data_IF_255064509023
#
_entry.id   IF_255064509023
#
_cell.length_a   1.000
_cell.length_b   1.000
_cell.length_c   1.000
_cell.angle_alpha   90.00
_cell.angle_beta   90.00
_cell.angle_gamma   90.00
#
_symmetry.space_group_name_H-M   'P 1'
#
loop_
_entity.id
_entity.type
_entity.pdbx_description
1 polymer ?
#
# COMPACT_ATOMS: atom_id res chain seq x y z
N UNK A 1 40.76 -32.92 -31.38
CA UNK A 1 42.18 -32.34 -30.80
C UNK A 1 42.20 -32.16 -28.95
N UNK A 2 42.08 -33.24 -28.27
CA UNK A 2 42.38 -33.01 -26.96
C UNK A 2 41.32 -32.28 -26.05
N UNK A 3 40.02 -32.81 -25.45
CA UNK A 3 40.58 -34.05 -24.51
C UNK A 3 41.35 -33.69 -23.34
N UNK A 4 40.62 -33.51 -21.96
CA UNK A 4 41.19 -34.04 -21.07
C UNK A 4 39.99 -34.23 -20.09
N UNK A 5 39.92 -35.39 -19.15
CA UNK A 5 39.15 -35.60 -18.09
C UNK A 5 39.68 -36.04 -16.93
N UNK A 6 38.92 -36.58 -15.51
CA UNK A 6 38.55 -37.04 -14.64
C UNK A 6 39.65 -36.17 -13.26
N UNK A 7 39.39 -36.27 -11.79
CA UNK A 7 38.23 -36.78 -11.32
C UNK A 7 38.35 -36.87 -9.66
N UNK A 8 37.31 -37.44 -8.84
CA UNK A 8 37.38 -36.45 -7.64
C UNK A 8 38.47 -37.29 -6.32
N UNK A 9 38.31 -36.88 -4.92
CA UNK A 9 38.29 -37.20 -4.06
C UNK A 9 37.54 -36.88 -3.00
N UNK A 10 37.29 -38.81 -2.11
CA UNK A 10 36.75 -38.24 -1.04
C UNK A 10 37.04 -38.74 0.52
N UNK A 11 36.39 -38.65 1.50
CA UNK A 11 36.56 -39.09 2.82
C UNK A 11 36.77 -38.12 3.95
N UNK A 12 35.86 -37.94 5.00
CA UNK A 12 35.46 -39.27 5.81
C UNK A 12 35.60 -38.30 7.03
N UNK A 13 34.90 -39.36 7.79
CA UNK A 13 34.20 -39.22 9.69
C UNK A 13 35.36 -38.74 10.49
N UNK A 14 35.11 -38.05 11.59
CA UNK A 14 34.73 -38.46 12.54
C UNK A 14 33.68 -37.41 13.70
N UNK A 15 33.01 -37.79 14.54
CA UNK A 15 32.50 -37.54 15.79
C UNK A 15 33.46 -36.97 17.20
N UNK A 16 33.23 -36.37 17.77
CA UNK A 16 33.17 -36.05 19.05
C UNK A 16 32.64 -35.09 19.92
N UNK A 17 31.84 -35.44 20.72
CA UNK A 17 31.03 -35.11 21.70
C UNK A 17 31.72 -33.73 22.78
N UNK A 18 31.45 -32.35 22.81
CA UNK A 18 31.53 -30.94 23.81
C UNK A 18 30.43 -30.93 24.21
N UNK A 19 30.05 -30.55 25.81
CA UNK A 19 29.38 -29.97 26.78
C UNK A 19 28.92 -28.65 26.32
N UNK A 20 27.85 -28.60 26.38
CA UNK A 20 26.93 -27.10 26.45
C UNK A 20 27.56 -26.18 27.75
N UNK A 21 28.19 -25.25 27.76
CA UNK A 21 27.82 -24.18 28.50
C UNK A 21 27.53 -22.38 27.53
N UNK A 22 26.57 -22.48 28.64
CA UNK A 22 26.02 -20.81 28.77
C UNK A 22 26.39 -19.72 27.26
N UNK A 23 25.84 -19.61 26.34
CA UNK A 23 25.58 -17.74 26.29
C UNK A 23 25.96 -17.69 24.64
N UNK A 24 25.30 -18.17 23.48
CA UNK A 24 25.89 -17.10 22.24
C UNK A 24 26.53 -18.13 21.76
N UNK A 25 26.26 -18.58 20.35
CA UNK A 25 26.77 -18.89 19.08
C UNK A 25 27.38 -17.69 18.11
N UNK A 26 28.55 -17.79 18.08
CA UNK A 26 29.09 -17.32 16.91
C UNK A 26 29.85 -17.90 15.89
N UNK A 27 28.68 -17.57 14.78
CA UNK A 27 29.04 -18.46 13.59
C UNK A 27 29.94 -17.39 12.71
N UNK A 28 30.98 -17.22 12.28
CA UNK A 28 32.23 -16.72 11.52
C UNK A 28 31.48 -17.29 9.88
N UNK A 29 31.29 -15.87 9.80
CA UNK A 29 31.44 -16.20 8.03
C UNK A 29 32.83 -15.75 7.33
N UNK A 30 32.96 -16.05 6.07
CA UNK A 30 34.10 -15.56 5.61
C UNK A 30 34.03 -14.18 5.33
N UNK A 31 35.43 -13.44 5.74
CA UNK A 31 35.46 -11.80 5.67
C UNK A 31 34.49 -11.18 4.54
N UNK A 32 34.31 -9.88 5.24
CA UNK A 32 33.50 -8.88 4.43
C UNK A 32 32.52 -7.69 5.06
N UNK A 33 31.35 -8.52 5.88
CA UNK A 33 30.45 -7.81 6.43
C UNK A 33 29.53 -8.02 7.85
N UNK A 34 29.55 -6.94 8.63
CA UNK A 34 29.46 -6.72 10.10
C UNK A 34 28.16 -7.52 10.10
N UNK A 35 28.02 -8.30 11.25
CA UNK A 35 27.01 -8.73 12.32
C UNK A 35 26.37 -8.06 12.46
N UNK A 36 24.96 -7.60 12.75
CA UNK A 36 24.02 -7.05 13.62
C UNK A 36 23.23 -7.46 14.82
N UNK A 37 24.02 -7.07 15.88
CA UNK A 37 23.30 -7.61 16.93
C UNK A 37 22.15 -6.33 17.41
N UNK A 38 20.99 -6.12 17.51
CA UNK A 38 19.98 -5.45 17.50
C UNK A 38 19.73 -5.29 19.26
N UNK A 39 20.18 -4.24 20.40
CA UNK A 39 19.72 -3.79 21.14
C UNK A 39 19.19 -2.58 21.62
N UNK A 40 18.00 -1.77 21.21
CA UNK A 40 17.67 -0.82 21.81
C UNK A 40 18.52 -0.39 22.63
N UNK A 41 18.51 1.37 22.45
CA UNK A 41 18.74 2.59 23.12
C UNK A 41 19.05 3.68 22.24
N UNK A 42 17.85 4.58 22.53
CA UNK A 42 17.39 6.42 22.23
C UNK A 42 18.37 6.68 23.53
N UNK A 43 18.36 8.40 23.77
CA UNK A 43 19.08 9.26 22.69
C UNK A 43 20.10 10.03 23.02
N UNK A 44 20.44 10.84 22.06
CA UNK A 44 20.77 12.35 22.26
C UNK A 44 22.10 12.84 21.61
N UNK A 45 21.92 13.91 20.77
CA UNK A 45 23.83 14.91 20.55
C UNK A 45 24.47 14.76 19.36
N UNK A 46 23.95 15.75 18.30
CA UNK A 46 25.10 16.50 18.13
C UNK A 46 26.14 15.98 16.93
N UNK A 47 26.27 16.69 15.35
CA UNK A 47 27.36 16.92 14.53
C UNK A 47 26.44 16.20 13.53
N UNK A 48 26.24 16.44 12.57
CA UNK A 48 26.52 17.97 11.94
C UNK A 48 27.12 17.36 10.88
N UNK A 49 26.90 18.15 9.62
CA UNK A 49 27.36 18.25 7.80
C UNK A 49 26.48 16.93 7.20
N UNK A 50 25.65 17.00 6.34
CA UNK A 50 25.44 15.61 5.25
C UNK A 50 26.14 16.81 4.16
N UNK A 51 26.72 16.36 3.25
CA UNK A 51 27.21 16.36 2.09
C UNK A 51 26.02 16.71 0.82
N UNK A 52 26.19 17.62 0.05
CA UNK A 52 25.06 17.78 -1.29
C UNK A 52 25.08 16.67 -2.16
N UNK A 53 24.04 16.03 -2.71
CA UNK A 53 24.37 15.18 -3.54
C UNK A 53 24.38 13.31 -3.04
N UNK A 54 23.41 12.64 -3.36
CA UNK A 54 23.68 11.24 -3.68
C UNK A 54 23.73 10.13 -2.42
N UNK A 55 22.05 10.19 -1.45
CA UNK A 55 21.74 9.05 -1.50
C UNK A 55 20.64 8.99 -1.30
N UNK A 56 19.76 7.75 -2.30
CA UNK A 56 19.50 6.70 -2.24
C UNK A 56 19.74 5.99 -0.26
N UNK A 57 18.97 5.90 0.43
CA UNK A 57 18.04 4.58 1.28
C UNK A 57 17.38 5.48 2.22
N UNK A 58 16.21 5.07 1.93
CA UNK A 58 14.66 5.02 2.93
C UNK A 58 14.78 3.77 3.32
N UNK A 59 15.14 3.22 4.27
CA UNK A 59 15.02 1.71 4.85
C UNK A 59 13.44 1.89 5.78
N UNK A 60 12.43 1.05 5.59
CA UNK A 60 11.52 0.91 6.91
C UNK A 60 10.23 1.74 6.86
N UNK A 61 9.76 1.62 6.31
CA UNK A 61 8.20 1.07 6.43
C UNK A 61 7.88 0.45 5.41
N UNK A 62 7.15 -0.71 5.87
CA UNK A 62 6.50 -1.99 5.18
C UNK A 62 4.88 -1.13 4.58
N UNK A 63 5.21 -0.19 3.51
CA UNK A 63 3.76 0.44 3.14
C UNK A 63 3.38 -0.82 2.24
N UNK A 64 2.43 -1.59 2.71
CA UNK A 64 1.78 -2.53 2.53
C UNK A 64 1.33 -2.03 1.33
N UNK A 65 1.11 -3.03 0.36
CA UNK A 65 1.12 -2.78 -1.08
C UNK A 65 -0.36 -3.64 -0.97
N UNK A 66 -1.50 -3.05 -2.03
CA UNK A 66 -2.55 -3.91 -2.50
C UNK A 66 -2.15 -5.24 -3.61
N UNK A 67 -2.73 -6.27 -2.90
CA UNK A 67 -2.18 -7.11 -3.74
C UNK A 67 -2.78 -6.78 -5.26
N UNK A 68 -1.75 -7.62 -6.11
CA UNK A 68 -2.62 -7.68 -7.65
C UNK A 68 -2.24 -8.99 -8.72
N UNK A 69 -2.70 -9.48 -9.49
CA UNK A 69 -2.29 -10.38 -10.20
C UNK A 69 -2.45 -9.86 -12.01
N UNK A 70 -1.49 -10.67 -12.74
CA UNK A 70 -1.25 -10.33 -14.11
C UNK A 70 -0.75 -9.10 -14.49
N UNK A 71 -2.07 -8.88 -15.05
CA UNK A 71 -1.43 -7.03 -15.72
C UNK A 71 -1.34 -5.93 -14.71
N UNK A 72 -2.51 -5.88 -13.83
CA UNK A 72 -2.67 -5.02 -12.85
C UNK A 72 -1.04 -4.98 -11.91
N UNK A 73 -0.95 -6.14 -11.65
CA UNK A 73 0.72 -6.39 -10.69
C UNK A 73 1.66 -5.71 -11.39
N UNK A 74 2.02 -5.82 -12.73
CA UNK A 74 2.85 -5.34 -13.36
C UNK A 74 2.47 -3.32 -13.56
N UNK A 75 1.95 -3.06 -13.74
CA UNK A 75 1.33 -2.06 -13.39
C UNK A 75 1.80 -1.13 -11.87
N UNK A 76 1.09 -1.78 -11.35
CA UNK A 76 1.79 -1.32 -9.62
C UNK A 76 2.68 -1.92 -9.42
N UNK A 77 3.36 -2.51 -9.62
CA UNK A 77 4.93 -2.82 -9.48
C UNK A 77 5.59 -1.73 -10.08
N UNK A 78 5.62 -1.42 -11.09
CA UNK A 78 6.32 -0.13 -11.98
C UNK A 78 5.96 1.26 -11.56
N UNK A 79 4.56 1.17 -10.98
CA UNK A 79 4.09 2.70 -10.41
C UNK A 79 4.44 2.85 -9.32
N UNK A 80 4.16 2.05 -8.07
CA UNK A 80 4.41 2.04 -6.67
C UNK A 80 5.62 2.84 -6.45
N UNK A 81 6.51 2.77 -7.01
CA UNK A 81 7.69 3.33 -6.12
C UNK A 81 7.95 4.83 -6.23
N UNK A 82 7.48 5.43 -7.40
CA UNK A 82 7.09 6.99 -7.37
C UNK A 82 5.99 7.55 -6.90
N UNK A 83 4.78 6.79 -7.05
CA UNK A 83 3.63 7.07 -5.98
C UNK A 83 4.07 7.62 -4.50
N UNK A 84 5.41 6.51 -4.02
CA UNK A 84 5.46 6.45 -2.78
C UNK A 84 6.25 7.51 -2.26
N UNK A 85 7.42 7.95 -3.24
CA UNK A 85 8.20 9.03 -3.57
C UNK A 85 7.51 10.28 -3.62
N UNK A 86 6.51 10.43 -3.88
CA UNK A 86 5.95 11.46 -4.08
C UNK A 86 4.82 12.05 -3.18
N UNK A 87 5.04 10.71 -1.63
CA UNK A 87 4.09 11.02 -0.74
C UNK A 87 3.03 10.10 -0.12
N UNK A 88 2.44 9.41 -1.94
CA UNK A 88 0.94 9.06 -1.93
C UNK A 88 1.26 7.55 -1.12
N UNK A 89 0.05 6.62 -1.08
CA UNK A 89 0.48 5.35 -1.29
C UNK A 89 -1.14 4.96 -2.11
N UNK A 90 -0.30 3.99 -2.70
CA UNK A 90 -0.93 3.21 -4.04
C UNK A 90 -2.01 2.36 -3.42
N UNK A 91 -3.66 2.37 -3.18
CA UNK A 91 -4.21 2.13 -2.74
C UNK A 91 -4.98 0.74 -4.00
N UNK A 92 -5.20 1.03 -5.42
CA UNK A 92 -5.81 0.30 -5.87
C UNK A 92 -5.45 0.54 -7.49
N UNK A 93 -4.80 -0.46 -8.40
CA UNK A 93 -4.53 -0.83 -9.96
C UNK A 93 -6.41 -1.71 -10.10
N UNK A 94 -6.95 -0.77 -11.50
CA UNK A 94 -7.62 -2.09 -12.15
C UNK A 94 -7.61 -1.58 -13.45
N UNK A 95 -7.21 -2.46 -14.23
CA UNK A 95 -7.52 -2.38 -15.73
C UNK A 95 -9.34 -2.92 -16.22
N UNK A 96 -9.66 -1.85 -17.07
CA UNK A 96 -10.68 -2.14 -17.80
C UNK A 96 -10.61 -2.27 -19.13
N UNK A 97 -11.83 -2.44 -20.38
CA UNK A 97 -12.41 -2.36 -21.11
C UNK A 97 -11.52 -3.38 -22.11
N UNK A 98 -11.21 -3.30 -23.19
CA UNK A 98 -11.05 -4.30 -24.40
C UNK A 98 -10.38 -3.81 -25.54
N UNK A 99 -10.87 -2.97 -26.25
CA UNK A 99 -10.26 -2.20 -27.38
C UNK A 99 -9.68 -0.58 -26.84
N UNK A 100 -10.27 -0.25 -26.14
CA UNK A 100 -9.25 1.28 -25.57
C UNK A 100 -8.90 0.77 -23.88
N UNK A 101 -8.34 0.32 -23.12
CA UNK A 101 -8.15 -0.21 -21.94
C UNK A 101 -8.33 1.10 -21.27
N UNK A 102 -8.71 1.72 -19.90
CA UNK A 102 -8.79 1.99 -18.95
C UNK A 102 -8.06 1.60 -17.65
N UNK A 103 -6.79 2.43 -17.53
CA UNK A 103 -5.92 1.86 -16.56
C UNK A 103 -6.39 2.94 -15.42
N UNK A 104 -7.10 2.45 -14.12
CA UNK A 104 -7.54 3.39 -13.03
C UNK A 104 -6.87 3.12 -12.34
N UNK A 105 -5.69 4.30 -11.62
CA UNK A 105 -4.93 4.54 -10.38
C UNK A 105 -5.51 5.46 -9.41
N UNK A 106 -6.13 4.42 -8.01
CA UNK A 106 -6.40 5.13 -6.95
C UNK A 106 -5.27 5.23 -6.30
N UNK A 107 -5.18 6.30 -5.58
CA UNK A 107 -3.93 6.88 -4.67
C UNK A 107 -4.81 7.40 -3.13
N UNK A 108 -3.97 7.95 -2.25
CA UNK A 108 -4.60 8.25 -0.91
C UNK A 108 -3.44 9.02 -0.21
N UNK A 109 -2.89 9.95 0.03
CA UNK A 109 -1.99 10.58 0.56
C UNK A 109 -1.28 10.06 2.04
N UNK A 110 -0.10 10.13 2.41
CA UNK A 110 0.12 9.05 2.87
C UNK A 110 -0.07 9.89 4.35
N UNK A 111 0.30 11.13 4.05
CA UNK A 111 -0.15 11.81 6.04
C UNK A 111 -1.51 11.85 5.96
N UNK A 112 -2.07 11.21 5.65
CA UNK A 112 -3.64 11.25 5.79
C UNK A 112 -4.38 12.70 5.51
N UNK A 113 -4.00 13.62 4.90
CA UNK A 113 -4.60 15.01 5.00
C UNK A 113 -5.41 14.89 3.54
N UNK A 114 -6.47 15.32 3.22
CA UNK A 114 -7.16 15.65 2.32
C UNK A 114 -6.60 15.55 0.87
N UNK A 115 -7.03 14.95 0.48
CA UNK A 115 -6.77 14.34 -1.06
C UNK A 115 -7.33 15.17 -2.02
N UNK A 116 -6.58 15.81 -3.07
CA UNK A 116 -7.42 17.36 -4.19
C UNK A 116 -7.19 17.04 -4.96
N UNK A 117 -7.30 18.12 -6.45
CA UNK A 117 -7.19 17.60 -7.54
C UNK A 117 -6.48 17.96 -8.25
N UNK A 118 -5.11 18.49 -7.46
CA UNK A 118 -3.62 19.05 -7.52
C UNK A 118 -3.16 17.45 -7.45
N UNK A 119 -3.23 16.49 -6.73
CA UNK A 119 -2.79 15.31 -6.14
C UNK A 119 -2.94 14.10 -7.68
N UNK A 120 -4.41 14.45 -7.92
CA UNK A 120 -4.47 13.55 -9.25
C UNK A 120 -3.67 14.44 -10.44
N UNK A 121 -3.53 15.53 -10.55
CA UNK A 121 -2.56 15.85 -11.72
C UNK A 121 -1.56 15.29 -11.10
N UNK A 122 -0.82 15.61 -10.15
CA UNK A 122 0.78 15.24 -10.03
C UNK A 122 1.13 13.87 -10.34
N UNK A 123 -0.27 13.05 -9.79
CA UNK A 123 0.00 11.51 -10.21
C UNK A 123 0.24 11.26 -11.01
N UNK A 124 -0.80 11.68 -11.95
CA UNK A 124 -1.16 11.61 -13.55
C UNK A 124 0.11 11.24 -14.72
N UNK A 125 0.29 12.67 -13.96
CA UNK A 125 1.77 12.78 -14.74
C UNK A 125 2.99 12.50 -14.64
N UNK A 126 3.15 11.67 -13.62
CA UNK A 126 4.47 10.97 -13.25
C UNK A 126 3.80 10.05 -13.72
N UNK A 127 3.04 9.30 -13.10
CA UNK A 127 2.81 7.82 -13.30
C UNK A 127 2.46 7.62 -15.02
N UNK A 128 1.72 8.18 -15.83
CA UNK A 128 2.27 8.36 -17.51
C UNK A 128 3.50 8.39 -17.78
N UNK A 129 4.39 9.22 -17.13
CA UNK A 129 6.00 8.93 -17.95
C UNK A 129 6.16 7.44 -17.49
N UNK A 130 5.93 7.10 -16.15
CA UNK A 130 6.78 5.60 -16.11
C UNK A 130 5.83 4.94 -16.82
N UNK A 131 4.84 4.92 -16.81
CA UNK A 131 3.94 4.07 -18.16
C UNK A 131 4.42 3.73 -19.70
N UNK A 132 4.65 5.19 -20.11
CA UNK A 132 5.14 5.67 -21.10
C UNK A 132 6.78 4.44 -21.43
N UNK A 133 7.54 4.72 -20.20
CA UNK A 133 9.34 4.06 -20.33
C UNK A 133 8.72 2.36 -20.70
N UNK A 134 8.02 1.84 -19.37
CA UNK A 134 7.88 0.58 -19.23
C UNK A 134 6.86 -0.26 -19.84
N UNK A 135 5.97 0.80 -20.55
CA UNK A 135 5.02 -0.05 -21.96
C UNK A 135 4.31 -1.08 -21.66
N UNK A 136 3.64 -1.47 -20.71
CA UNK A 136 3.22 -2.40 -20.03
C UNK A 136 2.23 -3.33 -20.80
N UNK A 137 1.33 -2.14 -21.42
CA UNK A 137 -0.11 -2.55 -22.06
C UNK A 137 -0.08 -1.65 -23.37
N UNK A 138 -0.49 -2.82 -24.46
CA UNK A 138 -0.11 -2.58 -26.07
C UNK A 138 -1.87 -2.24 -26.35
N UNK A 139 -1.11 -1.25 -27.40
CA UNK A 139 -2.02 0.07 -27.97
C UNK A 139 -2.83 1.47 -27.40
N UNK A 140 -4.03 1.83 -27.80
CA UNK A 140 -4.21 2.82 -27.36
C UNK A 140 -4.77 2.34 -25.50
N UNK A 141 -4.10 3.32 -25.01
CA UNK A 141 -5.12 3.22 -23.41
C UNK A 141 -5.50 4.53 -22.68
N UNK A 142 -6.49 4.98 -21.98
CA UNK A 142 -6.38 5.81 -21.11
C UNK A 142 -5.79 5.21 -19.65
N UNK A 143 -5.03 6.72 -19.16
CA UNK A 143 -4.62 6.80 -17.24
C UNK A 143 -5.99 7.63 -16.74
N UNK A 144 -6.77 7.11 -15.81
CA UNK A 144 -7.58 7.48 -14.65
C UNK A 144 -7.05 7.89 -13.49
N UNK A 145 -6.60 8.90 -12.83
CA UNK A 145 -5.93 9.17 -11.69
C UNK A 145 -7.28 9.30 -10.33
N UNK A 146 -7.92 8.82 -9.51
CA UNK A 146 -8.60 9.40 -8.46
C UNK A 146 -8.03 9.18 -7.11
N UNK A 147 -8.69 9.72 -6.11
CA UNK A 147 -9.26 9.77 -4.91
C UNK A 147 -9.57 8.10 -4.17
N UNK A 148 -9.33 7.70 -3.15
CA UNK A 148 -10.44 6.12 -2.49
C UNK A 148 -12.02 6.81 -2.57
N UNK A 149 -12.01 8.00 -1.87
CA UNK A 149 -13.28 8.44 -1.48
C UNK A 149 -13.84 7.51 -0.84
N UNK A 150 -15.69 7.67 -0.87
CA UNK A 150 -16.66 6.48 -0.35
C UNK A 150 -16.71 5.68 -0.31
N UNK A 151 -16.45 5.01 -1.63
CA UNK A 151 -16.50 3.66 -2.12
C UNK A 151 -15.19 3.06 -1.76
N UNK A 152 -14.35 3.29 -0.82
CA UNK A 152 -12.91 3.03 -0.75
C UNK A 152 -12.99 1.77 -0.44
N UNK A 153 -12.04 1.03 -1.34
CA UNK A 153 -11.42 -0.14 -1.38
C UNK A 153 -11.17 -0.89 0.08
N UNK A 154 -11.06 -1.81 0.50
CA UNK A 154 -10.20 -2.85 1.79
C UNK A 154 -9.04 -3.27 0.71
N UNK A 155 -7.90 -3.13 0.45
CA UNK A 155 -7.28 -3.59 -0.38
C UNK A 155 -5.96 -3.94 0.55
N UNK A 156 -5.44 -2.97 1.59
CA UNK A 156 -4.44 -3.17 2.51
C UNK A 156 -4.92 -3.82 3.94
N UNK A 157 -4.40 -4.40 4.83
CA UNK A 157 -4.33 -4.38 6.24
C UNK A 157 -4.92 -3.21 7.12
N UNK A 158 -4.25 -2.13 6.35
CA UNK A 158 -4.64 -0.88 7.26
C UNK A 158 -5.60 0.01 6.84
N UNK A 159 -5.74 -0.63 5.97
CA UNK A 159 -7.41 -0.09 5.36
C UNK A 159 -8.91 -0.69 5.93
N UNK A 160 -8.95 -2.17 6.22
CA UNK A 160 -9.27 -2.81 7.25
C UNK A 160 -9.47 -2.42 8.36
N UNK A 161 -7.91 -2.04 8.96
CA UNK A 161 -7.75 -1.57 10.82
C UNK A 161 -8.60 0.03 10.90
N UNK A 162 -8.32 0.76 10.09
CA UNK A 162 -8.70 2.07 9.91
C UNK A 162 -10.60 2.61 9.58
N UNK A 163 -11.25 1.06 8.90
CA UNK A 163 -12.48 1.15 8.57
C UNK A 163 -13.68 -0.03 9.77
N UNK A 164 -12.44 -1.07 10.70
CA UNK A 164 -13.12 -1.52 11.62
C UNK A 164 -14.46 -0.66 12.44
N UNK A 165 -15.39 -1.39 12.13
CA UNK A 165 -16.75 -0.80 12.88
C UNK A 165 -17.54 -0.79 11.85
N UNK A 166 -17.22 -0.53 10.79
CA UNK A 166 -17.86 0.07 9.26
C UNK A 166 -18.31 -1.34 8.49
N UNK A 167 -19.75 -1.17 8.05
CA UNK A 167 -19.92 -2.27 7.05
C UNK A 167 -19.57 -2.84 5.70
N UNK A 168 -18.95 -4.01 5.43
CA UNK A 168 -17.96 -4.01 4.18
C UNK A 168 -18.98 -5.07 3.41
N UNK A 169 -18.42 -4.71 2.09
CA UNK A 169 -18.68 -6.08 1.21
C UNK A 169 -17.64 -6.96 0.59
N UNK A 170 -17.49 -8.44 0.54
CA UNK A 170 -16.84 -8.67 0.05
C UNK A 170 -17.00 -9.83 -0.84
N UNK A 171 -16.45 -9.63 -2.23
CA UNK A 171 -16.22 -10.53 -3.12
C UNK A 171 -15.01 -11.44 -2.81
N UNK A 172 -15.20 -12.46 -3.01
CA UNK A 172 -14.26 -14.04 -3.24
C UNK A 172 -13.75 -14.32 -4.50
N UNK A 173 -12.56 -14.93 -4.43
CA UNK A 173 -11.96 -15.49 -6.04
C UNK A 173 -13.06 -17.01 -5.48
N UNK A 174 -12.72 -17.69 -4.25
CA UNK A 174 -12.94 -18.99 -4.16
C UNK A 174 -14.35 -19.33 -3.02
N UNK A 175 -15.67 -19.48 -3.59
CA UNK A 175 -16.47 -19.64 -2.28
C UNK A 175 -15.70 -20.10 -1.04
N UNK A 176 -16.14 -19.19 -0.38
CA UNK A 176 -15.80 -20.10 1.32
C UNK A 176 -17.21 -20.58 2.08
N UNK A 177 -17.34 -21.61 2.15
CA UNK A 177 -18.54 -22.09 3.27
C UNK A 177 -19.84 -22.01 2.14
N UNK A 178 -19.95 -22.58 0.72
CA UNK A 178 -20.88 -22.01 -0.05
C UNK A 178 -21.09 -20.55 -0.68
N UNK A 179 -20.40 -19.72 0.07
CA UNK A 179 -20.76 -18.19 -0.78
C UNK A 179 -19.66 -17.40 -0.78
N UNK A 180 -20.29 -17.09 -1.99
CA UNK A 180 -18.88 -16.19 -3.26
C UNK A 180 -18.90 -14.59 -2.86
N UNK A 181 -19.97 -14.27 -1.79
CA UNK A 181 -19.88 -12.94 -1.40
C UNK A 181 -20.58 -13.00 -0.33
N UNK A 182 -19.76 -12.30 1.14
CA UNK A 182 -20.14 -11.79 1.93
C UNK A 182 -20.25 -10.78 2.47
N UNK A 183 -21.23 -10.05 3.14
CA UNK A 183 -21.33 -8.68 3.74
C UNK A 183 -21.14 -8.81 5.58
N UNK A 184 -20.63 -7.50 6.04
CA UNK A 184 -20.55 -7.79 7.96
C UNK A 184 -19.74 -6.39 7.99
N UNK A 185 -19.77 -6.53 9.03
CA UNK A 185 -18.75 -5.21 9.47
C UNK A 185 -17.44 -5.72 10.19
N UNK A 186 -16.89 -5.24 9.22
CA UNK A 186 -14.91 -4.93 9.24
C UNK A 186 -14.73 -5.32 10.56
N UNK A 187 -13.53 -6.17 10.90
CA UNK A 187 -13.09 -6.66 12.44
C UNK A 187 -11.61 -5.51 12.41
N UNK A 188 -11.37 -5.84 10.90
CA UNK A 188 -9.90 -5.73 10.97
C UNK A 188 -9.05 -6.47 10.12
N UNK A 189 -8.19 -6.69 9.66
CA UNK A 189 -7.13 -7.32 9.30
C UNK A 189 -5.34 -7.54 9.70
N UNK A 190 -5.32 -8.76 9.81
CA UNK A 190 -3.34 -8.74 9.42
C UNK A 190 -2.90 -8.74 8.00
N UNK A 191 -1.53 -9.36 7.79
CA UNK A 191 -0.93 -9.33 6.38
C UNK A 191 -1.66 -10.86 5.75
N UNK A 192 -2.15 -11.45 6.12
CA UNK A 192 -2.90 -12.48 5.80
C UNK A 192 -4.71 -12.80 5.88
N UNK A 193 -4.99 -12.20 6.91
CA UNK A 193 -5.99 -12.97 7.12
C UNK A 193 -7.40 -11.43 7.73
N UNK A 194 -8.24 -11.24 6.71
CA UNK A 194 -9.33 -10.20 7.13
C UNK A 194 -10.78 -11.15 8.05
N UNK A 195 -10.97 -9.99 9.08
CA UNK A 195 -12.06 -10.40 9.58
C UNK A 195 -13.58 -10.04 9.64
N UNK A 196 -14.67 -10.27 9.02
CA UNK A 196 -15.91 -10.03 9.43
C UNK A 196 -16.99 -10.41 10.44
N UNK A 197 -17.60 -9.58 11.29
CA UNK A 197 -18.93 -9.92 11.61
C UNK A 197 -20.17 -10.04 10.77
N UNK A 198 -20.66 -11.38 10.68
CA UNK A 198 -21.72 -11.46 9.63
C UNK A 198 -23.23 -11.02 10.52
N UNK A 199 -24.60 -11.02 9.24
CA UNK A 199 -25.59 -10.57 10.21
C UNK A 199 -25.75 -11.69 11.04
N UNK A 200 -25.99 -12.86 10.92
CA UNK A 200 -26.24 -14.29 11.88
C UNK A 200 -25.19 -13.74 13.22
N UNK A 201 -24.41 -13.08 13.68
CA UNK A 201 -23.45 -12.57 14.78
C UNK A 201 -22.37 -13.17 14.69
N UNK A 202 -22.21 -14.31 13.27
CA UNK A 202 -20.95 -15.44 13.42
C UNK A 202 -19.59 -14.47 13.24
N UNK A 203 -18.47 -14.80 13.21
CA UNK A 203 -17.20 -14.01 12.67
C UNK A 203 -16.71 -15.08 11.56
N UNK A 204 -16.11 -14.56 10.27
CA UNK A 204 -15.97 -15.15 8.71
C UNK A 204 -14.27 -14.44 9.37
N UNK A 205 -13.39 -15.07 9.13
CA UNK A 205 -12.36 -15.49 8.88
C UNK A 205 -11.40 -15.49 7.27
N UNK A 206 -11.28 -14.51 6.81
CA UNK A 206 -10.94 -14.63 4.88
C UNK A 206 -9.49 -14.32 4.75
N UNK A 207 -9.03 -14.97 4.01
CA UNK A 207 -7.29 -15.18 3.63
C UNK A 207 -7.89 -13.92 2.92
N UNK A 208 -6.73 -12.89 2.83
CA UNK A 208 -7.02 -12.01 2.29
C UNK A 208 -6.32 -11.97 0.43
N UNK A 209 -5.60 -12.98 -0.10
CA UNK A 209 -5.06 -13.34 -1.01
C UNK A 209 -6.57 -14.28 -2.22
N UNK A 210 -7.75 -14.78 -1.21
CA UNK A 210 -8.59 -15.18 -1.66
C UNK A 210 -10.16 -13.94 -1.64
N UNK A 211 -9.68 -13.00 -1.86
CA UNK A 211 -10.49 -11.31 -1.54
C UNK A 211 -10.35 -11.21 -3.18
N UNK A 212 -11.17 -11.18 -4.01
CA UNK A 212 -11.54 -10.81 -5.17
C UNK A 212 -11.28 -9.19 -4.85
N UNK A 213 -12.59 -8.50 -4.46
CA UNK A 213 -12.64 -7.53 -3.98
C UNK A 213 -13.00 -7.30 -2.82
N UNK A 214 -12.92 -5.99 -2.16
CA UNK A 214 -13.56 -5.61 -0.78
C UNK A 214 -13.45 -3.97 -0.51
N UNK A 215 -14.93 -3.77 -0.51
CA UNK A 215 -15.46 -2.12 -0.53
C UNK A 215 -16.38 -1.97 1.07
N UNK A 216 -16.37 -0.77 1.57
CA UNK A 216 -16.97 -0.29 2.11
C UNK A 216 -18.45 -0.29 1.65
N UNK A 217 -19.39 0.10 2.21
CA UNK A 217 -20.87 0.01 2.02
C UNK A 217 -21.15 1.49 2.38
N UNK A 218 -21.85 2.16 1.61
CA UNK A 218 -22.08 3.42 2.15
C UNK A 218 -23.31 3.54 3.16
N UNK A 219 -22.98 3.86 4.32
CA UNK A 219 -23.78 4.24 5.58
C UNK A 219 -24.02 5.40 5.80
N UNK A 220 -24.72 6.16 6.73
CA UNK A 220 -25.06 7.36 7.22
C UNK A 220 -23.74 7.37 8.15
N UNK A 221 -23.48 6.11 9.29
CA UNK A 221 -21.80 6.33 9.97
C UNK A 221 -21.24 6.26 8.76
N UNK A 222 -20.51 5.82 7.95
CA UNK A 222 -19.46 5.78 6.97
C UNK A 222 -19.40 7.26 6.69
N UNK A 223 -20.74 7.86 6.55
CA UNK A 223 -20.48 9.40 5.85
C UNK A 223 -20.04 10.06 6.89
N UNK A 224 -20.46 9.94 8.48
CA UNK A 224 -19.89 10.81 9.79
C UNK A 224 -18.46 10.55 9.42
N UNK A 225 -17.90 8.98 9.50
CA UNK A 225 -16.93 9.39 9.94
C UNK A 225 -15.57 9.74 8.97
N UNK A 226 -16.61 9.60 7.57
CA UNK A 226 -15.31 10.41 6.51
C UNK A 226 -15.91 11.95 6.10
N UNK A 227 -16.94 12.35 6.55
CA UNK A 227 -16.81 14.10 6.66
C UNK A 227 -15.09 14.03 7.19
N UNK A 228 -14.65 15.15 6.65
CA UNK A 228 -13.90 15.70 6.94
C UNK A 228 -14.23 17.35 7.36
N UNK A 229 -14.30 17.51 8.58
CA UNK A 229 -14.70 18.97 9.29
C UNK A 229 -14.69 20.14 7.75
N UNK A 230 -15.47 20.51 7.66
CA UNK A 230 -15.86 21.33 6.32
C UNK A 230 -14.76 22.21 6.32
N UNK A 231 -14.53 22.61 5.62
CA UNK A 231 -13.47 24.02 5.76
C UNK A 231 -14.43 25.26 5.85
N UNK A 232 -14.35 25.38 7.11
CA UNK A 232 -14.90 27.28 7.04
C UNK A 232 -13.90 27.58 6.54
N UNK A 233 -13.87 28.13 5.22
CA UNK A 233 -13.61 29.09 4.64
C UNK A 233 -14.10 30.19 5.32
N UNK A 234 -13.12 31.22 6.20
CA UNK A 234 -13.48 31.88 6.82
C UNK A 234 -14.13 33.30 5.74
N UNK A 235 -13.70 33.35 4.63
CA UNK A 235 -13.56 34.50 3.64
C UNK A 235 -14.74 35.24 2.78
N UNK A 236 -16.38 34.75 3.00
CA UNK A 236 -17.28 35.01 2.81
C UNK A 236 -18.05 36.08 3.24
N UNK A 237 -17.61 36.77 4.51
CA UNK A 237 -18.41 38.02 4.64
C UNK A 237 -17.84 39.16 4.89
N UNK A 238 -17.42 39.82 3.60
CA UNK A 238 -17.55 41.29 3.29
C UNK A 238 -17.89 41.71 1.53
N UNK A 239 -19.48 41.49 1.53
CA UNK A 239 -19.73 42.28 1.14
C UNK A 239 -21.10 43.22 1.33
N UNK A 240 -20.61 44.70 2.23
CA UNK A 240 -21.82 44.75 2.43
C UNK A 240 -22.36 45.49 1.18
N UNK A 241 -23.59 46.00 1.09
CA UNK A 241 -24.41 46.71 0.56
C UNK A 241 -23.81 48.25 0.55
N UNK A 242 -23.08 49.10 -0.43
CA UNK A 242 -23.16 50.54 -0.26
C UNK A 242 -24.61 50.91 0.05
N UNK A 243 -24.62 52.32 0.93
CA UNK A 243 -24.91 53.00 1.15
C UNK A 243 -25.53 53.89 -0.41
N UNK A 244 -27.31 53.29 -0.84
CA UNK A 244 -27.03 54.98 -1.36
C UNK A 244 -27.49 55.86 -0.64
N UNK A 245 -27.27 56.99 -1.24
CA UNK A 245 -27.24 58.56 -0.88
C UNK A 245 -27.61 59.31 -1.68
N UNK A 246 -28.51 60.15 -2.35
CA UNK A 246 -29.00 61.13 -3.64
C UNK A 246 -27.90 61.67 -3.23
N UNK A 247 -27.26 63.17 -4.48
CA UNK A 247 -27.40 64.34 -4.22
C UNK A 247 -28.48 64.85 -5.39
N UNK A 248 -28.93 66.12 -4.21
CA UNK A 248 -30.15 67.17 -4.40
C UNK A 248 -29.78 67.59 -6.06
#
# INVERSE_FOLDING_TARGET
MRGVHHAPAKSGLNSAAGRLTSGGAILLAPAGRPAYIFTDQSPSGLFGGWPERAAFFVLGTDIERPHHEGLEARIADAVAPTIEHMGYELVRVQVSGKERPVVQIMADRADEAPFRVEDCEAISHAVGAVLDVEDPIRGEWTLEVSSAGIDRPLTRAKDWNRFAGHLAQVELQVPQEGRKRLKGIALGADAETARLRLEDGSEASIARSNIRRAKLVLTDDLIAATAAPASQDPDDEDASPGPDGKPH
#
